data_IF_524095585162
#
_entry.id   IF_524095585162
#
_cell.length_a   1.000
_cell.length_b   1.000
_cell.length_c   1.000
_cell.angle_alpha   90.00
_cell.angle_beta   90.00
_cell.angle_gamma   90.00
#
_symmetry.space_group_name_H-M   'P 1'
#
loop_
_entity.id
_entity.type
_entity.pdbx_description
1 polymer ?
#
# COMPACT_ATOMS: atom_id res chain seq x y z
N UNK A 1 0.39 -8.24 -15.70
CA UNK A 1 1.42 -7.13 -14.64
C UNK A 1 0.23 -6.86 -13.48
N UNK A 2 1.08 -6.77 -11.74
CA UNK A 2 0.10 -7.66 -11.14
C UNK A 2 -1.16 -6.62 -10.73
N UNK A 3 -0.57 -5.64 -10.01
CA UNK A 3 -1.51 -4.20 -9.52
C UNK A 3 -2.92 -4.23 -10.35
N UNK A 4 -2.80 -3.83 -11.85
CA UNK A 4 -4.52 -3.45 -12.27
C UNK A 4 -4.49 -4.38 -12.78
N UNK A 5 -4.20 -5.65 -12.92
CA UNK A 5 -5.20 -7.20 -13.19
C UNK A 5 -5.90 -6.83 -11.75
N UNK A 6 -5.34 -7.21 -10.29
CA UNK A 6 -5.99 -7.80 -9.21
C UNK A 6 -6.98 -6.34 -9.41
N UNK A 7 -6.74 -4.95 -9.31
CA UNK A 7 -7.95 -4.41 -9.24
C UNK A 7 -9.30 -4.40 -9.48
N UNK A 8 -8.69 -5.17 -11.20
CA UNK A 8 -10.19 -5.61 -12.22
C UNK A 8 -10.83 -6.53 -11.43
N UNK A 9 -9.82 -7.66 -11.34
CA UNK A 9 -10.13 -8.97 -10.77
C UNK A 9 -11.20 -8.66 -9.31
N UNK A 10 -10.63 -7.64 -8.69
CA UNK A 10 -11.06 -7.34 -7.28
C UNK A 10 -12.82 -7.26 -7.93
N UNK A 11 -13.26 -6.49 -8.72
CA UNK A 11 -14.35 -5.45 -8.76
C UNK A 11 -14.53 -4.13 -8.13
N UNK A 12 -13.50 -4.22 -7.50
CA UNK A 12 -13.51 -2.51 -6.70
C UNK A 12 -12.93 -1.68 -7.16
N UNK A 13 -13.57 -0.68 -6.85
CA UNK A 13 -13.03 0.98 -6.83
C UNK A 13 -12.52 1.42 -6.36
N UNK A 14 -10.77 1.43 -6.39
CA UNK A 14 -10.02 1.79 -5.14
C UNK A 14 -10.01 3.55 -5.57
N UNK A 15 -9.93 4.20 -3.93
CA UNK A 15 -9.89 5.40 -4.01
C UNK A 15 -8.15 6.08 -4.25
N UNK A 16 -7.35 5.15 -3.56
CA UNK A 16 -5.88 5.39 -3.48
C UNK A 16 -5.46 3.78 -3.63
N UNK A 17 -3.94 3.83 -3.17
CA UNK A 17 -2.92 2.79 -2.81
C UNK A 17 -2.39 3.15 -1.52
N UNK A 18 -2.10 2.13 -0.58
CA UNK A 18 -1.02 2.43 0.41
C UNK A 18 0.29 1.47 0.61
N UNK A 19 0.76 1.90 -0.44
CA UNK A 19 2.46 0.77 -0.06
C UNK A 19 2.99 0.87 1.49
N UNK A 20 3.49 -0.38 1.24
CA UNK A 20 4.13 -0.66 2.97
C UNK A 20 5.26 -1.71 2.15
N UNK A 21 6.03 -2.20 3.77
CA UNK A 21 7.14 -2.35 3.67
C UNK A 21 8.16 -1.71 3.37
N UNK A 22 9.50 -2.54 3.41
CA UNK A 22 10.99 -1.62 3.14
C UNK A 22 11.25 -1.17 1.96
N UNK A 23 10.47 -1.86 0.70
CA UNK A 23 10.44 -1.23 -0.53
C UNK A 23 9.54 0.12 -0.82
N UNK A 24 8.96 0.60 0.30
CA UNK A 24 7.97 1.54 0.09
C UNK A 24 8.99 2.85 -0.52
N UNK A 25 9.88 2.71 0.55
CA UNK A 25 10.86 3.79 0.56
C UNK A 25 11.51 4.41 -0.50
N UNK A 26 11.54 3.33 -1.64
CA UNK A 26 12.06 3.62 -2.90
C UNK A 26 10.80 4.36 -4.32
N UNK A 27 11.23 5.45 -3.92
CA UNK A 27 10.34 6.78 -4.38
C UNK A 27 9.84 6.10 -5.66
N UNK A 28 10.21 5.97 -6.31
CA UNK A 28 9.98 5.11 -7.94
C UNK A 28 8.56 4.52 -7.78
N UNK A 29 8.93 3.68 -6.89
CA UNK A 29 7.83 2.80 -6.50
C UNK A 29 6.36 3.45 -6.55
N UNK A 30 6.38 4.46 -6.00
CA UNK A 30 4.84 5.09 -5.71
C UNK A 30 4.85 5.77 -6.77
N UNK A 31 5.55 6.85 -7.58
CA UNK A 31 5.25 7.84 -8.78
C UNK A 31 4.86 6.98 -9.64
N UNK A 32 5.74 5.23 -9.97
CA UNK A 32 5.24 4.36 -10.86
C UNK A 32 3.69 3.94 -10.46
N UNK A 33 3.28 3.27 -9.80
CA UNK A 33 2.15 3.10 -9.28
C UNK A 33 0.98 4.20 -9.43
N UNK A 34 1.63 5.54 -9.58
CA UNK A 34 0.31 6.83 -9.68
C UNK A 34 0.54 7.26 -11.30
N UNK A 35 1.16 6.88 -11.88
CA UNK A 35 1.54 7.36 -13.26
C UNK A 35 0.55 6.18 -14.23
N UNK A 36 0.64 4.71 -13.37
CA UNK A 36 -0.06 3.65 -14.47
C UNK A 36 -1.37 3.46 -13.95
N UNK A 37 -1.59 3.48 -12.85
CA UNK A 37 -2.88 3.60 -12.10
C UNK A 37 -3.81 5.16 -12.60
N UNK A 38 -3.45 6.12 -11.70
CA UNK A 38 -3.91 7.26 -12.27
C UNK A 38 -4.47 7.74 -10.79
N UNK A 39 -4.72 6.52 -9.76
CA UNK A 39 -4.58 6.36 -8.25
C UNK A 39 -3.50 7.45 -7.28
N UNK A 40 -3.91 8.28 -6.18
CA UNK A 40 -3.20 8.95 -5.65
C UNK A 40 -2.63 7.76 -4.73
N UNK A 41 -0.81 7.25 -4.23
CA UNK A 41 -0.14 6.71 -3.85
C UNK A 41 -0.05 7.25 -1.95
N UNK A 42 -0.24 6.90 -1.38
CA UNK A 42 0.41 6.80 0.31
C UNK A 42 1.06 5.90 0.43
N UNK A 43 2.55 6.56 0.98
CA UNK A 43 3.42 5.87 1.85
C UNK A 43 3.53 6.48 3.01
N UNK A 44 3.37 5.54 3.91
CA UNK A 44 3.26 5.75 5.77
C UNK A 44 4.68 6.31 5.99
N UNK A 45 5.19 7.34 7.32
CA UNK A 45 6.50 7.36 7.47
C UNK A 45 7.34 6.28 7.95
N UNK A 46 6.46 5.08 8.55
CA UNK A 46 7.44 3.95 8.74
C UNK A 46 6.96 3.04 7.73
N UNK A 47 7.01 2.86 6.35
CA UNK A 47 5.97 1.49 5.93
C UNK A 47 6.01 0.34 5.94
N UNK A 48 7.94 -0.16 6.84
CA UNK A 48 8.11 -1.48 6.95
C UNK A 48 7.42 -1.76 8.68
N UNK A 49 7.05 -0.72 8.76
CA UNK A 49 6.47 -1.10 10.29
C UNK A 49 4.99 -1.38 10.61
N UNK A 50 4.48 -1.31 9.48
CA UNK A 50 3.04 -0.97 9.16
C UNK A 50 2.52 -2.58 10.05
N UNK A 51 2.97 -3.20 9.14
CA UNK A 51 2.27 -4.94 9.60
C UNK A 51 2.51 -5.05 11.40
N UNK A 52 3.79 -4.28 11.64
CA UNK A 52 4.15 -4.78 13.22
C UNK A 52 3.34 -3.75 13.92
N UNK A 53 3.11 -3.30 13.81
CA UNK A 53 2.41 -2.22 14.58
C UNK A 53 0.86 -2.41 14.07
N UNK A 54 0.36 -2.45 13.26
CA UNK A 54 -1.56 -3.33 13.05
C UNK A 54 -1.54 -4.61 13.58
N UNK A 55 -0.40 -5.32 13.77
CA UNK A 55 -0.44 -6.88 15.01
C UNK A 55 -0.22 -6.67 15.99
N UNK A 56 0.45 -5.43 16.26
CA UNK A 56 0.31 -5.23 17.86
C UNK A 56 -1.11 -3.84 18.50
N UNK A 57 -1.66 -3.46 17.62
CA UNK A 57 -3.25 -2.69 17.82
C UNK A 57 -4.40 -4.22 18.16
N UNK A 58 -3.78 -4.96 17.21
CA UNK A 58 -4.93 -6.06 17.55
C UNK A 58 -4.45 -6.83 18.47
N UNK A 59 -3.60 -6.85 19.23
CA UNK A 59 -3.02 -7.62 20.08
C UNK A 59 -3.86 -7.36 21.42
N UNK A 60 -5.08 -8.32 22.06
CA UNK A 60 -5.91 -7.59 22.99
C UNK A 60 -4.62 -7.36 24.25
N UNK A 61 -5.20 -6.53 25.27
CA UNK A 61 -4.16 -6.29 26.76
C UNK A 61 -4.90 -6.83 27.53
N UNK A 62 -3.30 -7.58 27.52
CA UNK A 62 -2.96 -8.82 28.45
C UNK A 62 -2.90 -8.29 29.66
#
# INVERSE_FOLDING_TARGET
MLVEQTIELSGARPQSIVVVGGGANITSIARSLELRTGLTTLVPTMPELVSARGAALLSPDR
#
